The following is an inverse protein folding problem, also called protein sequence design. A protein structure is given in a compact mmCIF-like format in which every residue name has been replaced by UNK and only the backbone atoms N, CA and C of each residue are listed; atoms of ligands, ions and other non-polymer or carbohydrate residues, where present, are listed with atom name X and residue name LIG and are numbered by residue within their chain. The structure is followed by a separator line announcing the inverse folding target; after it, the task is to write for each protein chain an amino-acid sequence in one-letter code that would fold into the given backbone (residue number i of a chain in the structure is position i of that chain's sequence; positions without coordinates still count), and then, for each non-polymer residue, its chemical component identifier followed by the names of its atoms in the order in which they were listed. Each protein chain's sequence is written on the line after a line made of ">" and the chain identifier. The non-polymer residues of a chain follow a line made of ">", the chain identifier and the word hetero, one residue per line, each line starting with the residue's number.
data_IF_763200041665
#
_entry.id   IF_763200041665
#
_cell.length_a   1.000
_cell.length_b   1.000
_cell.length_c   1.000
_cell.angle_alpha   90.00
_cell.angle_beta   90.00
_cell.angle_gamma   90.00
#
_symmetry.space_group_name_H-M   'P 1'
#
loop_
_entity.id
_entity.type
_entity.pdbx_description
1 polymer ?
#
# COMPACT_ATOMS: atom_id res chain seq x y z
N UNK A 1 3.63 -6.48 9.64
CA UNK A 1 2.53 -6.89 11.14
C UNK A 1 0.60 -6.55 10.17
N UNK A 2 0.36 -7.78 10.89
CA UNK A 2 -1.09 -8.06 10.31
C UNK A 2 -2.12 -6.87 11.27
N UNK A 3 -2.89 -6.64 10.28
CA UNK A 3 -3.64 -5.50 10.68
C UNK A 3 -5.29 -6.00 10.32
N UNK A 4 -5.83 -5.68 11.60
CA UNK A 4 -7.96 -5.75 11.67
C UNK A 4 -8.54 -4.47 11.50
N UNK A 5 -9.80 -5.05 11.36
CA UNK A 5 -10.77 -4.00 10.93
C UNK A 5 -10.93 -3.23 12.17
N UNK A 6 -10.44 -3.81 13.37
CA UNK A 6 -10.40 -2.84 14.91
C UNK A 6 -9.03 -2.09 14.89
N UNK A 7 -8.01 -2.36 14.43
CA UNK A 7 -6.82 -1.33 14.17
C UNK A 7 -6.29 -1.01 13.33
N UNK A 8 -7.35 -1.03 11.76
CA UNK A 8 -7.08 -0.48 10.68
C UNK A 8 -6.73 1.30 10.78
N UNK A 9 -7.94 2.02 11.60
CA UNK A 9 -7.77 3.39 11.84
C UNK A 9 -6.45 3.84 12.23
N UNK A 10 -6.13 2.91 13.41
CA UNK A 10 -4.41 3.15 14.14
C UNK A 10 -3.48 2.89 13.19
N UNK A 11 -3.51 1.97 12.75
CA UNK A 11 -2.57 1.53 12.25
C UNK A 11 -1.83 1.89 10.64
N UNK A 12 -3.17 1.82 9.91
CA UNK A 12 -3.02 2.65 8.34
C UNK A 12 -3.16 3.60 8.63
N UNK A 13 -4.84 4.48 9.17
CA UNK A 13 -4.80 5.59 8.84
C UNK A 13 -4.62 7.02 9.00
N UNK A 14 -4.36 6.57 10.75
CA UNK A 14 -3.76 7.54 11.51
C UNK A 14 -2.08 7.36 11.56
N UNK A 15 -1.26 6.18 10.71
CA UNK A 15 0.44 6.07 10.77
C UNK A 15 0.85 6.74 9.82
N UNK A 16 -0.21 6.49 8.50
CA UNK A 16 -0.27 6.87 7.05
C UNK A 16 0.18 8.20 7.14
N UNK A 17 -0.58 8.97 7.91
CA UNK A 17 0.44 10.49 8.40
C UNK A 17 1.66 10.68 8.62
N UNK A 18 1.95 10.25 9.54
CA UNK A 18 3.47 10.15 9.88
C UNK A 18 4.55 9.61 8.88
N UNK A 19 3.88 8.21 8.48
CA UNK A 19 5.13 7.44 7.46
C UNK A 19 4.29 6.88 6.16
N UNK A 20 4.52 6.86 4.93
CA UNK A 20 3.33 5.89 3.79
C UNK A 20 3.27 4.47 4.50
N UNK A 21 1.84 4.14 4.08
CA UNK A 21 1.86 2.65 4.84
C UNK A 21 1.77 1.65 3.82
N UNK A 22 2.08 0.82 3.20
CA UNK A 22 2.13 -0.20 2.39
C UNK A 22 1.02 -1.40 2.81
N UNK A 23 0.14 -1.49 2.04
CA UNK A 23 -1.16 -2.33 2.67
C UNK A 23 -1.42 -3.32 1.84
N UNK A 24 -0.96 -4.94 2.31
CA UNK A 24 -0.61 -6.21 1.25
C UNK A 24 -1.74 -6.56 1.63
N UNK A 25 -2.98 -6.63 0.96
CA UNK A 25 -4.52 -7.65 1.06
C UNK A 25 -4.13 -8.74 0.09
N UNK A 26 -4.44 -9.76 1.24
CA UNK A 26 -3.80 -11.10 0.75
C UNK A 26 -5.25 -12.40 1.45
N UNK A 27 -4.77 -13.57 1.34
CA UNK A 27 -5.55 -15.11 1.65
C UNK A 27 -4.50 -15.98 1.75
N UNK A 28 -4.74 -16.90 2.44
CA UNK A 28 -4.05 -18.28 3.00
C UNK A 28 -4.37 -19.55 1.58
N UNK A 29 -5.09 -18.88 0.99
CA UNK A 29 -5.76 -20.00 -0.13
C UNK A 29 -5.19 -19.50 -1.38
N UNK A 30 -4.43 -17.89 -1.58
CA UNK A 30 -3.80 -17.62 -2.73
C UNK A 30 -2.44 -17.63 -3.04
N UNK A 31 -2.06 -18.50 -4.08
CA UNK A 31 -0.78 -18.75 -4.57
C UNK A 31 0.06 -17.80 -5.01
N UNK A 32 -0.47 -16.59 -5.55
CA UNK A 32 0.68 -15.67 -5.93
C UNK A 32 0.72 -14.34 -4.57
N UNK A 33 0.00 -14.61 -3.74
CA UNK A 33 0.20 -13.89 -2.59
C UNK A 33 1.18 -14.74 -2.00
N UNK A 34 1.70 -15.57 -2.22
CA UNK A 34 2.61 -16.44 -1.07
C UNK A 34 4.07 -16.01 -1.90
N UNK A 35 3.87 -15.78 -3.28
CA UNK A 35 5.00 -15.19 -4.28
C UNK A 35 4.94 -13.29 -3.71
N UNK A 36 4.35 -12.82 -3.90
CA UNK A 36 4.52 -11.88 -3.12
C UNK A 36 4.55 -10.96 -1.83
N UNK A 37 4.69 -12.61 -1.38
CA UNK A 37 4.52 -11.13 0.29
C UNK A 37 6.25 -11.32 0.79
N UNK A 38 7.28 -12.30 0.62
CA UNK A 38 8.51 -12.30 0.28
C UNK A 38 9.21 -11.22 -0.18
N UNK A 39 8.82 -10.81 -1.52
CA UNK A 39 9.00 -9.88 -2.39
C UNK A 39 9.28 -8.73 -2.01
N UNK A 40 8.12 -8.39 -1.58
CA UNK A 40 7.33 -6.99 -1.06
C UNK A 40 7.81 -6.73 0.46
N UNK A 41 7.73 -7.23 1.17
CA UNK A 41 8.73 -7.56 2.82
C UNK A 41 9.97 -6.96 2.14
N UNK A 42 10.86 -7.96 1.44
CA UNK A 42 12.26 -7.63 0.93
C UNK A 42 12.52 -5.94 0.42
N UNK A 43 11.51 -5.57 -0.23
CA UNK A 43 11.59 -4.47 -0.90
C UNK A 43 11.12 -3.30 0.05
N UNK A 44 10.38 -3.38 0.36
CA UNK A 44 9.78 -2.20 2.15
C UNK A 44 10.96 -2.78 3.45
N UNK A 45 11.66 -3.70 3.28
CA UNK A 45 13.33 -4.02 4.08
C UNK A 45 13.82 -2.61 3.89
N UNK A 46 14.55 -3.00 2.95
CA UNK A 46 15.38 -1.62 1.57
C UNK A 46 15.30 -0.48 1.86
N UNK A 47 13.67 -0.05 2.95
CA UNK A 47 13.62 1.52 2.48
C UNK A 47 13.16 1.29 3.84
N UNK A 48 13.80 1.00 5.16
CA UNK A 48 13.22 0.99 5.89
C UNK A 48 13.26 2.60 7.11
N UNK A 49 12.37 3.00 7.33
CA UNK A 49 12.49 4.27 7.96
C UNK A 49 11.62 5.63 7.36
N UNK A 50 11.23 5.16 5.73
CA UNK A 50 10.77 5.99 4.75
C UNK A 50 9.25 4.91 4.19
N UNK A 51 9.27 4.26 4.88
CA UNK A 51 7.22 3.28 4.56
C UNK A 51 7.57 2.39 5.72
N UNK A 52 6.39 1.26 5.86
CA UNK A 52 5.44 0.77 6.47
C UNK A 52 5.28 -0.88 5.90
N UNK A 53 4.87 -1.72 5.75
CA UNK A 53 4.37 -3.00 5.64
C UNK A 53 3.36 -3.49 6.67
N UNK A 54 2.19 -3.42 6.22
CA UNK A 54 1.00 -4.21 7.05
C UNK A 54 0.52 -5.58 5.44
N UNK A 55 -0.38 -6.21 6.48
CA UNK A 55 -1.14 -7.37 5.54
C UNK A 55 -2.66 -7.52 6.36
N UNK A 56 -3.22 -7.36 5.57
CA UNK A 56 -4.87 -7.70 6.05
C UNK A 56 -5.36 -8.44 5.25
N UNK A 57 -5.99 -9.91 6.12
CA UNK A 57 -6.22 -10.89 5.28
C UNK A 57 -7.42 -10.48 5.79
N UNK A 58 -8.20 -10.73 3.55
CA UNK A 58 -9.12 -10.75 3.67
C UNK A 58 -10.52 -11.72 3.65
N UNK A 59 -9.82 -12.69 4.48
CA UNK A 59 -11.01 -13.73 4.70
C UNK A 59 -11.28 -13.18 6.14
N UNK A 60 -10.08 -12.96 6.96
CA UNK A 60 -10.96 -12.59 8.17
C UNK A 60 -11.30 -10.93 8.54
N UNK A 61 -10.87 -10.15 7.66
CA UNK A 61 -11.20 -8.57 7.45
C UNK A 61 -12.46 -8.04 6.19
N UNK A 62 -13.29 -9.09 6.48
CA UNK A 62 -14.36 -8.63 5.34
C UNK A 62 -14.70 -7.68 4.85
N UNK A 63 -14.95 -7.02 6.02
CA UNK A 63 -15.19 -5.40 6.31
C UNK A 63 -14.50 -4.70 5.75
N UNK A 64 -13.45 -4.72 5.71
CA UNK A 64 -11.72 -3.90 5.23
C UNK A 64 -11.82 -4.09 3.67
N UNK A 65 -11.93 -5.16 3.63
CA UNK A 65 -12.23 -6.25 1.48
C UNK A 65 -13.41 -5.12 1.03
N UNK A 66 -14.36 -5.57 1.63
CA UNK A 66 -15.71 -4.77 1.00
C UNK A 66 -15.72 -3.33 0.63
N UNK A 67 -15.11 -2.14 1.72
CA UNK A 67 -14.76 -1.10 1.85
C UNK A 67 -13.88 -0.89 0.95
N UNK A 68 -12.62 -1.27 0.63
CA UNK A 68 -11.88 -0.86 -0.57
C UNK A 68 -12.08 -1.80 -1.84
N UNK A 69 -13.30 -2.43 -2.01
CA UNK A 69 -13.51 -2.99 -3.63
C UNK A 69 -12.74 -3.82 -3.32
N UNK A 70 -12.03 -4.38 -2.63
CA UNK A 70 -10.68 -5.75 -2.90
C UNK A 70 -11.89 -7.06 -4.20
N UNK A 71 -11.11 -7.06 -5.72
CA UNK A 71 -11.84 -8.14 -6.01
C UNK A 71 -10.88 -8.98 -6.47
N UNK A 72 -9.51 -8.64 -6.48
CA UNK A 72 -8.52 -9.76 -6.93
C UNK A 72 -7.30 -9.40 -6.07
N UNK A 73 -6.68 -10.73 -5.67
CA UNK A 73 -5.43 -10.62 -4.57
C UNK A 73 -4.55 -11.28 -5.39
N UNK A 74 -3.14 -10.77 -4.71
CA UNK A 74 -2.93 -9.97 -4.10
C UNK A 74 -2.87 -8.61 -4.72
N UNK A 75 -3.50 -7.42 -3.76
CA UNK A 75 -3.70 -6.49 -4.17
C UNK A 75 -3.01 -5.47 -3.22
N UNK A 76 -1.94 -4.34 -3.86
CA UNK A 76 -1.39 -3.35 -2.58
C UNK A 76 -2.08 -2.50 -2.58
N UNK A 77 -1.97 -1.43 -1.63
CA UNK A 77 -2.38 -0.14 -2.12
C UNK A 77 -1.11 0.48 -1.31
N UNK A 78 -0.72 1.56 -1.14
CA UNK A 78 -0.26 2.71 -0.68
C UNK A 78 -0.70 3.96 0.05
N UNK A 79 -0.66 4.06 1.71
CA UNK A 79 -1.68 4.91 2.07
C UNK A 79 -0.95 6.09 2.37
N UNK A 80 -1.01 7.37 2.04
CA UNK A 80 -0.50 8.42 2.53
C UNK A 80 -1.25 9.43 3.00
N UNK A 81 -0.99 10.32 4.21
CA UNK A 81 -2.31 11.02 5.08
C UNK A 81 -3.90 10.90 4.92
N UNK A 82 -3.88 9.55 5.46
CA UNK A 82 -4.86 8.74 5.43
C UNK A 82 -5.63 8.18 4.18
N UNK A 83 -5.00 8.40 2.90
CA UNK A 83 -5.95 7.86 1.82
C UNK A 83 -4.99 7.30 1.14
N UNK A 84 -5.59 5.90 0.38
CA UNK A 84 -4.71 5.39 -0.88
C UNK A 84 -4.82 6.37 -1.99
N UNK A 85 -3.32 6.59 -2.11
CA UNK A 85 -2.93 7.39 -2.96
C UNK A 85 -2.52 6.18 -4.50
N UNK A 86 -1.61 5.20 -4.37
CA UNK A 86 -1.32 4.30 -5.54
C UNK A 86 -1.38 3.09 -4.96
N UNK A 87 -1.14 2.16 -6.08
CA UNK A 87 -1.38 0.68 -5.94
C UNK A 87 -1.43 -0.36 -7.28
N UNK A 88 -0.70 -1.73 -6.84
CA UNK A 88 -1.29 -2.65 -8.06
C UNK A 88 -2.04 -3.56 -7.52
N UNK A 89 -2.33 -4.53 -8.89
CA UNK A 89 -2.54 -5.69 -8.49
C UNK A 89 -1.87 -6.63 -9.45
N UNK A 90 -1.69 -7.91 -8.20
CA UNK A 90 -0.52 -8.77 -8.83
C UNK A 90 0.45 -9.36 -8.06
N UNK A 91 0.91 -10.28 -8.82
CA UNK A 91 2.29 -10.60 -7.84
C UNK A 91 3.63 -10.02 -8.84
N UNK A 92 3.84 -9.22 -8.61
CA UNK A 92 5.29 -8.66 -9.82
C UNK A 92 6.48 -9.18 -8.87
N UNK A 93 7.25 -8.94 -9.63
CA UNK A 93 8.92 -9.69 -9.02
C UNK A 93 9.26 -8.72 -7.98
N UNK A 94 10.40 -8.61 -7.38
CA UNK A 94 11.08 -7.41 -6.46
C UNK A 94 11.53 -6.48 -7.23
N UNK A 95 12.60 -6.46 -8.37
CA UNK A 95 12.90 -5.42 -9.33
C UNK A 95 11.70 -4.21 -9.61
N UNK A 96 10.20 -4.94 -10.00
CA UNK A 96 9.36 -4.45 -10.23
C UNK A 96 8.46 -3.59 -9.40
N UNK A 97 8.15 -4.12 -7.98
CA UNK A 97 7.92 -3.73 -6.94
C UNK A 97 8.89 -2.76 -6.25
N UNK A 98 10.10 -2.63 -6.53
CA UNK A 98 11.19 -1.66 -5.77
C UNK A 98 10.70 -0.34 -6.99
N UNK A 99 11.26 -0.31 -8.11
CA UNK A 99 10.98 0.52 -8.84
C UNK A 99 9.30 1.52 -8.74
N UNK A 100 7.93 0.51 -8.41
CA UNK A 100 6.98 1.14 -8.05
C UNK A 100 7.50 1.98 -6.94
N UNK A 101 7.65 1.25 -5.92
CA UNK A 101 7.90 2.27 -4.71
C UNK A 101 8.99 3.54 -4.92
N UNK A 102 9.91 3.25 -5.35
CA UNK A 102 10.33 4.56 -5.71
C UNK A 102 9.88 5.73 -6.57
N UNK A 103 9.27 5.02 -7.68
CA UNK A 103 8.33 6.04 -8.14
C UNK A 103 7.20 7.12 -7.38
N UNK A 104 6.70 5.87 -6.26
CA UNK A 104 5.73 6.57 -5.33
C UNK A 104 6.50 7.41 -4.49
N UNK A 105 7.68 7.47 -3.97
CA UNK A 105 8.43 8.88 -3.84
C UNK A 105 8.85 9.83 -4.38
N UNK A 106 8.83 9.77 -5.91
CA UNK A 106 8.86 10.89 -7.03
C UNK A 106 7.54 11.70 -6.77
N UNK A 107 6.95 10.89 -6.27
CA UNK A 107 5.33 11.71 -6.73
C UNK A 107 5.16 12.55 -5.71
N UNK A 108 4.15 13.97 -5.75
CA UNK A 108 4.36 15.52 -4.96
C UNK A 108 3.44 15.09 -3.86
N UNK A 109 3.76 15.37 -2.91
CA UNK A 109 2.91 15.47 -1.58
C UNK A 109 1.26 16.25 -1.93
N UNK A 110 0.60 15.82 -1.59
CA UNK A 110 -0.95 16.40 -1.47
C UNK A 110 -0.81 18.04 -1.71
N UNK A 111 -1.22 18.47 -2.77
CA UNK A 111 -1.20 19.85 -2.71
C UNK A 111 -0.16 20.24 -3.22
N UNK A 112 0.42 19.81 -2.97
CA UNK A 112 1.72 20.38 -4.32
C UNK A 112 1.46 19.95 -5.77
N UNK A 113 1.03 18.58 -5.36
CA UNK A 113 0.53 18.39 -7.18
C UNK A 113 -0.72 19.13 -7.78
N UNK A 114 -1.70 19.28 -6.98
CA UNK A 114 -2.80 20.65 -7.11
C UNK A 114 -1.64 22.13 -7.57
N UNK A 115 -0.79 22.61 -6.98
CA UNK A 115 -0.12 24.00 -7.49
C UNK A 115 0.59 23.49 -8.28
N UNK A 116 1.02 22.83 -8.65
CA UNK A 116 1.99 22.55 -9.81
C UNK A 116 1.17 22.30 -10.95
N UNK A 117 0.26 21.73 -11.06
CA UNK A 117 -0.15 21.21 -12.18
C UNK A 117 -1.24 22.93 -12.76
N UNK A 118 -1.41 23.79 -11.63
CA UNK A 118 -2.06 25.29 -11.63
C UNK A 118 -1.01 25.93 -11.97
N UNK A 119 0.14 25.40 -11.99
CA UNK A 119 1.75 26.30 -12.79
C UNK A 119 1.98 25.89 -14.46
N UNK A 120 1.45 24.90 -14.53
CA UNK A 120 1.36 24.12 -15.91
C UNK A 120 0.08 24.51 -17.00
N UNK A 121 -1.08 24.57 -15.86
CA UNK A 121 -2.02 24.72 -17.14
C UNK A 121 -2.36 26.70 -17.18
N UNK A 122 -1.81 27.67 -15.89
CA UNK A 122 -2.04 28.73 -15.83
C UNK A 122 -0.82 29.54 -16.44
#
# INVERSE_FOLDING_TARGET
>A
MDVTTETFERDVVERSRELPVVVDFWAAWCGPCRTLGPAIEGEVEKRTGKLELVKIDIDAEQALAARFGIQSIPTVAVFRDGEPVTGFVGAYPPATIGKFLDEFFALPAPGEDEFYHADLIG
#
